data_IF_485279594217
#
_entry.id   IF_485279594217
#
_cell.length_a   1.000
_cell.length_b   1.000
_cell.length_c   1.000
_cell.angle_alpha   90.00
_cell.angle_beta   90.00
_cell.angle_gamma   90.00
#
_symmetry.space_group_name_H-M   'P 1'
#
loop_
_entity.id
_entity.type
_entity.pdbx_description
1 polymer ?
#
# COMPACT_ATOMS: atom_id res chain seq x y z
N UNK A 1 -6.91 3.08 -2.86
CA UNK A 1 -6.69 2.71 -1.65
C UNK A 1 -6.23 0.90 -1.48
N UNK A 2 -4.99 0.48 -0.70
CA UNK A 2 -4.55 -0.58 -0.91
C UNK A 2 -5.04 -0.81 0.33
N UNK A 3 -5.63 -2.26 0.75
CA UNK A 3 -6.51 -2.46 1.98
C UNK A 3 -5.82 -4.07 2.45
N UNK A 4 -5.74 -4.07 3.71
CA UNK A 4 -5.03 -5.63 4.13
C UNK A 4 -6.22 -6.70 3.58
N UNK A 5 -7.67 -6.26 2.96
CA UNK A 5 -8.30 -7.44 1.70
C UNK A 5 -7.30 -7.83 0.97
N UNK A 6 -7.12 -6.33 0.16
CA UNK A 6 -6.41 -6.53 -1.34
C UNK A 6 -5.13 -7.42 -0.89
N UNK A 7 -4.19 -7.19 -0.08
CA UNK A 7 -3.13 -8.37 0.29
C UNK A 7 -3.26 -9.45 0.39
N UNK A 8 -4.16 -10.00 1.06
CA UNK A 8 -4.77 -10.81 1.51
C UNK A 8 -4.84 -12.02 -0.44
N UNK A 9 -6.31 -11.04 -0.59
CA UNK A 9 -6.50 -11.07 -1.94
C UNK A 9 -5.19 -11.75 -2.60
N UNK A 10 -4.59 -10.81 -3.27
CA UNK A 10 -3.35 -10.92 -3.80
C UNK A 10 -2.19 -12.18 -3.52
N UNK A 11 -2.17 -11.99 -2.27
CA UNK A 11 -1.50 -13.76 -1.93
C UNK A 11 -2.14 -15.10 -2.34
N UNK A 12 -3.62 -15.28 -2.23
CA UNK A 12 -4.36 -16.19 -2.40
C UNK A 12 -4.09 -16.34 -4.00
N UNK A 13 -4.14 -15.09 -4.73
CA UNK A 13 -4.35 -15.04 -6.76
C UNK A 13 -2.55 -15.74 -6.65
N UNK A 14 -1.78 -15.20 -6.25
CA UNK A 14 -0.46 -15.49 -6.49
C UNK A 14 0.06 -17.28 -5.91
N UNK A 15 -0.41 -17.28 -4.98
CA UNK A 15 -0.19 -18.89 -4.59
C UNK A 15 -1.17 -20.07 -5.63
N UNK A 16 -2.21 -19.39 -5.81
CA UNK A 16 -3.05 -20.52 -6.47
C UNK A 16 -2.43 -21.39 -8.02
N UNK A 17 -2.76 -22.65 -7.75
CA UNK A 17 -2.21 -23.43 -8.76
C UNK A 17 -0.23 -23.31 -8.86
N UNK A 18 0.27 -22.44 -8.05
CA UNK A 18 1.77 -22.60 -8.13
C UNK A 18 2.62 -23.24 -7.21
N UNK A 19 1.95 -23.75 -6.49
CA UNK A 19 2.33 -24.50 -5.08
C UNK A 19 2.14 -25.95 -5.24
N UNK A 20 2.85 -27.00 -4.56
CA UNK A 20 2.44 -28.90 -4.01
C UNK A 20 0.86 -28.55 -4.02
N UNK A 21 0.21 -27.46 -3.58
CA UNK A 21 -1.70 -27.74 -2.75
C UNK A 21 -2.07 -27.39 -4.46
N UNK A 22 -1.68 -27.27 -5.37
CA UNK A 22 -2.33 -26.53 -6.51
C UNK A 22 -3.37 -25.58 -6.54
N UNK A 23 -4.85 -26.04 -6.34
CA UNK A 23 -5.74 -25.22 -6.15
C UNK A 23 -6.35 -25.52 -4.82
N UNK A 24 -5.76 -26.32 -3.64
CA UNK A 24 -6.13 -25.92 -2.45
C UNK A 24 -5.67 -24.63 -1.93
N UNK A 25 -6.13 -23.76 -2.08
CA UNK A 25 -5.94 -22.33 -1.59
C UNK A 25 -6.89 -21.64 -1.22
N UNK A 26 -7.29 -21.43 0.14
CA UNK A 26 -8.63 -21.05 1.01
C UNK A 26 -8.30 -19.74 1.56
N UNK A 27 -9.30 -18.61 1.29
CA UNK A 27 -9.11 -17.59 2.28
C UNK A 27 -10.67 -17.07 2.12
N UNK A 28 -10.89 -17.07 3.41
CA UNK A 28 -11.19 -17.70 4.86
C UNK A 28 -11.69 -18.82 4.67
N UNK A 29 -11.70 -19.92 5.37
CA UNK A 29 -11.77 -21.23 4.99
C UNK A 29 -12.87 -21.45 6.32
N UNK A 30 -14.34 -22.07 6.30
CA UNK A 30 -15.36 -22.42 7.56
C UNK A 30 -15.69 -23.54 8.15
N UNK A 31 -15.00 -24.59 7.28
CA UNK A 31 -14.79 -26.00 7.39
C UNK A 31 -13.80 -26.50 7.85
N UNK A 32 -14.20 -27.33 8.74
CA UNK A 32 -12.55 -28.78 9.04
C UNK A 32 -12.49 -28.86 7.84
N UNK A 33 -10.90 -28.43 8.09
CA UNK A 33 -9.83 -29.27 7.00
C UNK A 33 -10.39 -30.52 6.74
N UNK A 34 -10.97 -31.29 5.57
CA UNK A 34 -10.81 -32.75 5.73
C UNK A 34 -8.89 -33.60 4.89
N UNK A 35 -8.56 -34.31 5.73
CA UNK A 35 -7.87 -35.07 5.32
C UNK A 35 -7.26 -35.54 3.79
N UNK A 36 -8.89 -35.28 2.66
CA UNK A 36 -8.55 -35.40 1.39
C UNK A 36 -7.93 -34.56 0.68
N UNK A 37 -7.86 -33.28 1.51
CA UNK A 37 -7.58 -32.00 0.64
C UNK A 37 -6.28 -31.64 0.89
N UNK A 38 -5.49 -32.64 1.50
CA UNK A 38 -4.21 -31.99 1.92
C UNK A 38 -3.34 -32.71 0.24
N UNK A 39 -2.77 -31.93 0.25
CA UNK A 39 -1.91 -30.60 0.96
C UNK A 39 -2.73 -29.39 0.82
N UNK A 40 -2.79 -28.47 1.55
CA UNK A 40 -3.78 -27.62 1.38
C UNK A 40 -3.05 -25.81 2.06
N UNK A 41 -3.65 -24.73 1.45
CA UNK A 41 -2.83 -23.40 2.29
C UNK A 41 -3.80 -22.52 2.55
N UNK A 42 -4.08 -22.12 3.87
CA UNK A 42 -5.18 -21.00 4.20
C UNK A 42 -4.66 -19.77 4.60
N UNK A 43 -5.14 -18.48 4.50
CA UNK A 43 -4.15 -17.46 4.04
C UNK A 43 -5.36 -16.60 4.76
N UNK A 44 -4.93 -15.90 5.74
CA UNK A 44 -5.93 -14.90 6.79
C UNK A 44 -4.95 -13.73 7.03
N UNK A 45 -5.77 -12.66 6.89
CA UNK A 45 -5.16 -11.34 7.48
C UNK A 45 -5.65 -11.02 8.52
N UNK A 46 -4.80 -11.26 9.81
CA UNK A 46 -5.31 -11.16 10.82
C UNK A 46 -5.28 -10.55 12.04
N UNK A 47 -4.19 -9.54 11.63
CA UNK A 47 -3.49 -8.15 12.84
C UNK A 47 -2.98 -6.87 11.70
N UNK A 48 -3.67 -5.57 11.41
CA UNK A 48 -3.29 -4.57 10.63
C UNK A 48 -3.20 -3.13 12.12
N UNK A 49 -1.61 -2.64 11.73
CA UNK A 49 -1.72 -1.82 12.19
C UNK A 49 -1.14 -0.18 12.19
N UNK A 50 -1.84 0.47 12.22
CA UNK A 50 -1.32 2.35 11.25
C UNK A 50 -0.61 2.61 12.27
N UNK A 51 0.48 3.41 11.96
CA UNK A 51 1.63 4.23 12.44
C UNK A 51 1.30 5.51 11.62
N UNK A 52 0.41 6.55 12.44
CA UNK A 52 0.88 8.18 11.68
C UNK A 52 2.06 8.78 11.17
N UNK A 53 2.37 9.40 10.24
CA UNK A 53 3.35 9.88 9.89
C UNK A 53 3.01 11.25 10.17
N UNK A 54 2.24 12.24 10.84
CA UNK A 54 2.19 13.72 11.21
C UNK A 54 0.90 14.15 11.91
N UNK A 55 0.97 14.95 12.90
CA UNK A 55 0.15 15.33 13.69
C UNK A 55 -1.32 16.01 12.45
N UNK A 56 -0.93 16.53 11.65
CA UNK A 56 -2.29 17.28 10.91
C UNK A 56 -2.67 16.71 9.70
N UNK A 57 -2.13 15.73 9.08
CA UNK A 57 -2.66 14.66 8.25
C UNK A 57 -2.60 13.62 8.30
N UNK A 58 -4.10 12.79 8.02
CA UNK A 58 -4.24 10.99 8.19
C UNK A 58 -3.50 10.57 7.32
N UNK A 59 -2.35 10.72 7.37
CA UNK A 59 -1.17 9.24 6.65
C UNK A 59 -0.89 8.80 7.39
N UNK A 60 -0.76 7.02 7.03
CA UNK A 60 -0.78 6.39 7.76
C UNK A 60 0.72 5.29 6.76
N UNK A 61 1.50 4.53 7.84
CA UNK A 61 1.93 3.86 7.43
C UNK A 61 1.22 2.30 8.31
N UNK A 62 1.06 1.56 7.21
CA UNK A 62 -0.06 0.29 7.51
C UNK A 62 0.94 -0.65 7.68
N UNK A 63 0.80 -2.04 8.64
CA UNK A 63 1.26 -2.98 8.85
C UNK A 63 0.59 -3.89 9.01
N UNK A 64 0.44 -4.95 7.75
CA UNK A 64 -0.57 -5.63 7.95
C UNK A 64 0.28 -7.41 7.91
N UNK A 65 0.05 -8.41 8.99
CA UNK A 65 0.49 -9.40 8.94
C UNK A 65 -0.45 -10.29 8.38
N UNK A 66 -0.19 -11.02 7.51
CA UNK A 66 -0.86 -12.66 6.49
C UNK A 66 -0.35 -13.74 7.14
N UNK A 67 -0.96 -14.30 7.67
CA UNK A 67 -0.86 -15.66 7.97
C UNK A 67 -1.54 -16.57 7.21
N UNK A 68 -0.42 -17.50 6.85
CA UNK A 68 -0.21 -18.56 6.35
C UNK A 68 -0.08 -19.89 6.71
N UNK A 69 -1.65 -20.64 6.66
CA UNK A 69 -1.08 -21.88 7.63
C UNK A 69 -1.41 -23.14 6.07
N UNK A 70 -0.12 -23.50 6.39
CA UNK A 70 -0.19 -25.01 5.37
C UNK A 70 0.13 -26.11 5.66
N UNK A 71 -0.97 -27.04 5.53
CA UNK A 71 -0.57 -28.80 6.00
C UNK A 71 -0.07 -29.43 4.91
N UNK A 72 0.22 -30.58 4.85
CA UNK A 72 0.46 -31.54 4.14
C UNK A 72 0.51 -33.04 5.40
N UNK A 73 0.26 -33.86 4.36
CA UNK A 73 -0.24 -34.95 4.96
C UNK A 73 0.79 -36.44 3.87
N UNK A 74 1.43 -37.17 5.03
CA UNK A 74 2.14 -37.80 4.23
C UNK A 74 1.54 -39.66 5.00
N UNK A 75 1.83 -40.66 3.87
CA UNK A 75 0.80 -42.10 4.36
C UNK A 75 2.02 -42.65 5.46
N UNK A 76 1.31 -43.42 6.63
CA UNK A 76 2.22 -43.77 7.50
C UNK A 76 3.44 -45.24 7.13
N UNK A 77 3.98 -44.68 7.45
CA UNK A 77 5.44 -45.60 7.56
C UNK A 77 6.16 -46.41 9.02
N UNK A 78 6.97 -47.19 8.34
CA UNK A 78 7.64 -48.20 8.88
C UNK A 78 8.27 -46.50 10.27
N UNK A 79 8.29 -46.86 11.70
CA UNK A 79 9.11 -46.19 12.06
C UNK A 79 8.46 -44.65 12.12
N UNK A 80 9.33 -43.95 12.27
CA UNK A 80 8.77 -42.16 11.52
C UNK A 80 8.76 -41.89 10.19
N UNK A 81 9.28 -42.79 9.34
CA UNK A 81 9.21 -42.42 7.79
C UNK A 81 8.58 -41.51 7.50
N UNK A 82 7.33 -41.61 7.63
CA UNK A 82 5.76 -41.34 7.51
C UNK A 82 5.66 -39.60 8.05
N UNK A 83 6.37 -39.46 9.46
CA UNK A 83 6.68 -38.17 10.28
C UNK A 83 7.57 -37.18 9.42
N UNK A 84 8.52 -37.91 8.74
CA UNK A 84 10.05 -37.63 7.90
C UNK A 84 9.82 -36.93 6.39
N UNK A 85 8.36 -37.80 6.04
CA UNK A 85 7.61 -37.32 4.51
C UNK A 85 7.17 -36.19 4.84
N UNK A 86 6.21 -36.11 5.81
CA UNK A 86 5.55 -34.65 6.18
C UNK A 86 5.85 -33.88 6.34
N UNK A 87 7.06 -33.61 7.06
CA UNK A 87 7.76 -32.44 7.52
C UNK A 87 8.56 -32.31 6.06
N UNK A 88 8.95 -32.95 5.07
CA UNK A 88 9.95 -32.77 4.23
C UNK A 88 9.06 -31.90 2.74
N UNK A 89 8.16 -32.53 3.19
CA UNK A 89 6.55 -31.65 1.82
C UNK A 89 6.42 -30.47 2.74
N UNK A 90 6.15 -30.14 3.98
CA UNK A 90 6.09 -29.31 4.73
C UNK A 90 7.15 -27.65 4.18
N UNK A 91 8.28 -28.16 4.23
CA UNK A 91 9.88 -27.95 3.98
C UNK A 91 9.85 -27.70 2.85
N UNK A 92 9.21 -28.19 1.69
CA UNK A 92 9.20 -28.44 0.39
C UNK A 92 8.05 -26.74 -0.32
N UNK A 93 6.97 -27.18 0.48
CA UNK A 93 6.06 -26.48 0.33
C UNK A 93 6.20 -24.78 1.30
N UNK A 94 6.95 -24.44 2.06
CA UNK A 94 7.50 -23.45 2.74
C UNK A 94 8.19 -22.97 1.98
N UNK A 95 9.31 -23.46 0.75
CA UNK A 95 10.33 -22.68 -0.18
C UNK A 95 9.33 -22.26 -1.52
N UNK A 96 8.22 -22.68 -1.45
CA UNK A 96 7.16 -22.32 -2.91
C UNK A 96 6.78 -21.41 -2.71
N UNK A 97 6.20 -21.24 -1.08
CA UNK A 97 4.70 -20.20 -0.66
C UNK A 97 6.30 -18.83 -0.67
N UNK A 98 7.19 -18.99 -0.43
CA UNK A 98 8.60 -17.89 0.10
C UNK A 98 8.47 -17.58 -1.49
N UNK A 99 9.33 -18.47 -2.61
CA UNK A 99 9.64 -18.38 -3.87
C UNK A 99 8.28 -17.76 -4.10
N UNK A 100 6.96 -17.78 -4.38
CA UNK A 100 5.74 -17.26 -4.85
C UNK A 100 5.65 -15.86 -4.31
N UNK A 101 5.43 -15.83 -3.11
CA UNK A 101 4.95 -14.36 -2.92
C UNK A 101 5.91 -13.39 -2.45
N UNK A 102 7.06 -13.57 -2.03
CA UNK A 102 8.31 -12.62 -1.97
C UNK A 102 8.87 -12.16 -2.88
N UNK A 103 9.08 -11.20 -3.48
CA UNK A 103 9.75 -9.68 -4.41
C UNK A 103 8.48 -9.90 -5.63
N UNK A 104 7.53 -11.11 -5.39
CA UNK A 104 6.67 -10.68 -6.74
C UNK A 104 6.02 -9.84 -7.16
N UNK A 105 6.13 -8.99 -8.34
CA UNK A 105 5.90 -7.89 -8.79
C UNK A 105 4.03 -7.69 -8.83
N UNK A 106 3.45 -8.72 -9.38
CA UNK A 106 1.86 -9.45 -9.45
C UNK A 106 1.34 -8.67 -7.87
N UNK A 107 2.26 -8.75 -6.94
CA UNK A 107 1.91 -8.35 -5.33
C UNK A 107 2.15 -6.80 -5.06
N UNK A 108 3.69 -6.25 -5.24
CA UNK A 108 4.20 -5.33 -4.83
C UNK A 108 3.87 -4.44 -5.88
N UNK A 109 3.76 -4.47 -7.16
CA UNK A 109 3.48 -2.78 -7.92
C UNK A 109 2.05 -2.89 -8.23
N UNK A 110 1.84 -1.30 -8.14
CA UNK A 110 0.17 -1.08 -8.60
C UNK A 110 0.18 -1.40 -10.10
N UNK A 111 -0.54 -1.85 -10.54
CA UNK A 111 -0.77 -1.80 -12.09
C UNK A 111 -1.11 -0.37 -12.92
N UNK A 112 -1.64 0.65 -12.09
CA UNK A 112 -1.68 1.91 -12.35
C UNK A 112 -0.35 3.17 -12.26
N UNK A 113 0.25 2.54 -11.81
CA UNK A 113 1.88 2.75 -11.60
C UNK A 113 2.31 3.34 -9.95
N UNK A 114 3.69 2.43 -9.68
CA UNK A 114 3.73 2.99 -8.38
C UNK A 114 3.86 1.81 -7.51
N UNK A 115 4.00 1.37 -6.48
CA UNK A 115 4.11 0.90 -5.31
C UNK A 115 2.64 0.46 -4.20
N UNK A 116 2.49 -0.98 -4.60
CA UNK A 116 1.09 -1.07 -3.61
C UNK A 116 1.78 -2.00 -2.11
N UNK A 117 2.86 -2.71 -2.51
CA UNK A 117 3.63 -2.43 -1.33
C UNK A 117 4.83 -2.30 -0.87
N UNK A 118 5.21 -1.65 0.01
CA UNK A 118 6.94 -0.50 0.45
C UNK A 118 7.92 -1.02 0.54
N UNK A 119 7.61 -2.57 1.51
CA UNK A 119 8.49 -3.67 2.00
C UNK A 119 7.70 -4.59 2.56
N UNK A 120 8.31 -5.91 2.89
CA UNK A 120 8.03 -7.13 3.28
C UNK A 120 8.79 -6.77 5.04
N UNK A 121 8.50 -6.88 5.81
CA UNK A 121 9.22 -6.13 7.01
C UNK A 121 9.23 -7.58 8.08
N UNK A 122 8.82 -8.74 7.90
CA UNK A 122 9.25 -9.82 8.53
C UNK A 122 8.78 -11.43 7.63
N UNK A 123 9.30 -11.95 7.65
CA UNK A 123 8.75 -13.75 7.27
C UNK A 123 9.31 -14.66 8.65
N UNK A 124 8.56 -14.97 9.65
CA UNK A 124 8.62 -16.01 10.58
C UNK A 124 7.40 -17.03 9.98
N UNK A 125 8.21 -18.19 10.60
CA UNK A 125 7.93 -19.52 9.93
C UNK A 125 7.97 -20.29 10.67
N UNK A 126 6.94 -21.57 11.62
CA UNK A 126 7.26 -22.53 12.14
C UNK A 126 6.75 -23.90 11.88
N UNK A 127 7.39 -24.97 11.47
CA UNK A 127 6.65 -26.22 11.08
C UNK A 127 6.34 -27.10 12.33
N UNK A 128 5.35 -27.54 12.37
CA UNK A 128 4.77 -28.29 13.61
C UNK A 128 4.65 -30.04 13.14
N UNK A 129 4.70 -31.29 13.60
CA UNK A 129 4.63 -32.38 12.71
C UNK A 129 3.80 -32.83 14.08
N UNK A 130 2.51 -33.61 13.67
CA UNK A 130 1.63 -34.40 14.67
C UNK A 130 1.58 -35.68 13.97
N UNK A 131 1.51 -36.90 14.85
CA UNK A 131 1.02 -38.37 14.48
C UNK A 131 0.01 -38.29 14.94
N UNK A 132 -1.20 -37.98 15.47
CA UNK A 132 -2.69 -37.90 16.17
C UNK A 132 -2.85 -38.49 15.01
N UNK A 133 -3.29 -40.07 15.19
CA UNK A 133 -4.43 -41.07 13.80
C UNK A 133 -3.48 -41.82 13.01
N UNK A 134 -4.24 -42.15 12.14
CA UNK A 134 -3.65 -43.15 11.46
C UNK A 134 -2.40 -42.62 10.09
N UNK A 135 -2.43 -41.38 9.90
CA UNK A 135 -0.94 -40.70 8.93
C UNK A 135 -0.55 -39.67 9.77
N UNK A 136 0.56 -39.35 9.70
CA UNK A 136 1.66 -37.74 9.93
C UNK A 136 1.01 -36.50 9.20
N UNK A 137 0.82 -35.68 10.02
CA UNK A 137 0.45 -34.50 9.12
C UNK A 137 1.66 -33.71 10.07
N UNK A 138 2.14 -32.59 9.15
CA UNK A 138 3.01 -31.94 9.14
C UNK A 138 2.33 -30.38 8.97
N UNK A 139 2.29 -29.33 9.39
CA UNK A 139 1.57 -27.90 9.80
C UNK A 139 2.80 -26.94 9.49
N UNK A 140 2.52 -25.72 8.49
CA UNK A 140 3.47 -24.88 8.17
C UNK A 140 2.52 -23.74 9.00
N UNK A 141 2.63 -23.09 9.70
CA UNK A 141 2.23 -21.87 10.39
C UNK A 141 3.66 -20.75 9.58
N UNK A 142 3.17 -19.76 8.80
CA UNK A 142 4.17 -18.60 8.29
C UNK A 142 2.93 -17.34 8.66
N UNK A 143 3.71 -16.60 8.91
CA UNK A 143 3.63 -14.93 9.28
C UNK A 143 4.52 -14.04 8.08
N UNK A 144 4.20 -13.25 6.84
CA UNK A 144 4.46 -12.35 6.59
C UNK A 144 3.82 -10.46 6.80
N UNK A 145 4.14 -10.03 7.06
CA UNK A 145 4.23 -8.99 7.75
C UNK A 145 4.70 -7.93 6.31
N UNK A 146 3.77 -6.95 6.08
CA UNK A 146 3.80 -6.09 4.84
C UNK A 146 3.60 -4.83 5.12
N UNK A 147 4.37 -3.49 4.94
CA UNK A 147 3.93 -2.35 5.39
C UNK A 147 3.60 -1.61 3.99
N UNK A 148 2.25 -1.17 3.84
CA UNK A 148 2.09 -0.55 2.64
C UNK A 148 1.42 1.15 2.93
N UNK A 149 1.42 1.96 2.58
CA UNK A 149 1.03 3.36 2.78
C UNK A 149 -0.17 3.83 2.22
N UNK A 150 -1.06 4.53 3.52
CA UNK A 150 -2.56 5.62 3.08
C UNK A 150 -2.71 6.55 2.92
N UNK A 151 -3.10 7.51 2.17
CA UNK A 151 -3.22 8.59 2.23
C UNK A 151 -3.87 9.17 3.05
N UNK A 152 -4.46 10.26 2.48
CA UNK A 152 -5.49 11.17 3.49
C UNK A 152 -6.96 11.18 2.59
N UNK A 153 -6.83 10.67 1.34
CA UNK A 153 -7.81 10.45 0.21
C UNK A 153 -8.31 9.17 0.35
N UNK A 154 -7.42 7.92 1.31
CA UNK A 154 -7.99 6.78 1.28
C UNK A 154 -9.29 7.14 1.76
N UNK A 155 -9.57 7.91 3.04
CA UNK A 155 -9.98 8.24 4.15
C UNK A 155 -11.42 8.95 3.93
N UNK A 156 -12.01 9.70 4.53
CA UNK A 156 -13.24 10.47 4.54
C UNK A 156 -12.51 11.48 2.98
N UNK A 157 -13.25 11.90 2.07
CA UNK A 157 -13.28 12.39 0.92
C UNK A 157 -13.46 13.56 1.07
N UNK A 158 -12.40 15.39 1.45
CA UNK A 158 -12.55 16.80 1.13
C UNK A 158 -12.80 16.95 0.14
N UNK A 159 -13.85 17.97 -0.05
CA UNK A 159 -14.32 18.01 -1.20
C UNK A 159 -13.14 19.64 -1.51
N UNK A 160 -12.11 18.83 -2.87
CA UNK A 160 -11.69 19.76 -3.27
C UNK A 160 -11.82 21.21 -3.98
N UNK A 161 -11.77 22.39 -3.77
CA UNK A 161 -12.56 23.53 -4.64
C UNK A 161 -10.89 23.48 -5.66
N UNK A 162 -10.59 23.18 -6.90
CA UNK A 162 -9.93 23.29 -7.81
C UNK A 162 -9.64 24.81 -8.04
N UNK A 163 -7.67 25.09 -8.12
CA UNK A 163 -7.59 26.19 -8.34
C UNK A 163 -7.84 26.63 -9.72
N UNK A 164 -8.73 27.64 -9.99
CA UNK A 164 -9.64 28.27 -10.82
C UNK A 164 -8.27 29.03 -11.53
N UNK A 165 -8.11 30.66 -10.80
CA UNK A 165 -7.54 31.64 -11.12
C UNK A 165 -6.70 31.66 -9.60
N UNK A 166 -5.78 32.54 -10.44
CA UNK A 166 -4.18 32.87 -10.15
C UNK A 166 -4.04 34.55 -10.20
N UNK A 167 -4.72 35.37 -9.24
CA UNK A 167 -3.97 37.10 -9.43
C UNK A 167 -2.93 37.11 -8.45
N UNK A 168 -2.23 37.58 -9.13
CA UNK A 168 -0.72 38.29 -8.75
C UNK A 168 -0.78 39.82 -9.18
N UNK A 169 -0.62 40.76 -7.89
CA UNK A 169 -0.64 41.84 -8.10
C UNK A 169 0.55 42.37 -7.76
N UNK A 170 1.14 43.00 -8.34
CA UNK A 170 2.49 44.20 -8.37
C UNK A 170 2.77 45.00 -7.63
N UNK A 171 3.49 45.35 -6.66
CA UNK A 171 3.75 46.73 -5.89
C UNK A 171 4.93 46.69 -5.74
N UNK A 172 5.50 47.29 -6.23
CA UNK A 172 7.21 47.92 -6.51
C UNK A 172 7.78 48.73 -5.66
N UNK A 173 8.81 48.04 -5.03
CA UNK A 173 9.68 48.74 -3.99
C UNK A 173 10.15 50.17 -4.53
N UNK A 174 10.66 50.56 -5.96
CA UNK A 174 11.45 51.79 -6.40
C UNK A 174 9.74 52.45 -7.56
N UNK A 175 9.39 53.50 -7.78
CA UNK A 175 8.85 54.08 -8.88
C UNK A 175 8.73 53.28 -10.19
N UNK A 176 8.45 52.95 -10.99
CA UNK A 176 8.36 52.93 -12.34
C UNK A 176 8.63 53.85 -13.12
N UNK A 177 8.10 55.09 -12.82
CA UNK A 177 8.49 56.52 -13.02
C UNK A 177 8.83 57.17 -12.04
N UNK A 178 10.12 58.14 -11.94
CA UNK A 178 10.39 58.65 -10.95
C UNK A 178 9.80 60.14 -10.56
N UNK A 179 8.82 60.46 -11.93
CA UNK A 179 8.10 61.69 -12.17
C UNK A 179 6.77 61.10 -11.80
N UNK A 180 6.35 60.42 -11.46
CA UNK A 180 5.16 59.37 -10.95
C UNK A 180 3.63 59.56 -11.98
N UNK A 181 4.53 60.09 -13.10
CA UNK A 181 2.96 60.17 -13.99
C UNK A 181 2.75 59.26 -15.38
N UNK A 182 1.39 58.45 -14.98
CA UNK A 182 1.47 57.39 -15.95
C UNK A 182 0.28 57.95 -16.33
N UNK A 183 0.38 58.53 -17.68
CA UNK A 183 -1.00 58.49 -18.73
C UNK A 183 -1.99 58.03 -18.61
N UNK A 184 -1.77 56.65 -18.89
CA UNK A 184 -2.81 55.66 -18.32
C UNK A 184 -1.90 53.95 -17.74
N UNK A 185 -2.88 53.33 -16.73
CA UNK A 185 -1.88 52.86 -16.47
C UNK A 185 -1.73 51.67 -17.13
N UNK A 186 -0.52 51.03 -17.37
CA UNK A 186 0.21 50.18 -18.07
C UNK A 186 -0.33 48.57 -17.92
N UNK A 187 -0.96 48.62 -17.04
CA UNK A 187 -2.00 47.38 -16.73
C UNK A 187 -3.16 48.05 -16.78
N UNK A 188 -4.27 46.53 -17.05
CA UNK A 188 -5.86 47.40 -16.64
C UNK A 188 -6.56 47.05 -14.86
N UNK A 189 -5.70 46.55 -14.39
CA UNK A 189 -5.85 46.44 -12.81
C UNK A 189 -5.19 47.55 -12.04
N UNK A 190 -4.33 47.99 -12.80
CA UNK A 190 -3.37 49.01 -11.74
C UNK A 190 -4.13 50.16 -11.56
N UNK A 191 -4.24 50.30 -10.68
CA UNK A 191 -4.48 51.84 -9.78
C UNK A 191 -4.04 53.00 -10.16
N UNK A 192 -4.92 54.05 -10.94
CA UNK A 192 -3.98 55.08 -11.65
C UNK A 192 -2.88 56.13 -10.31
N UNK A 193 -1.63 55.69 -10.57
CA UNK A 193 -0.89 56.85 -9.15
C UNK A 193 -0.78 58.33 -9.44
N UNK A 194 -1.22 58.23 -8.40
CA UNK A 194 -0.24 59.74 -8.10
C UNK A 194 1.02 59.42 -8.04
N UNK A 195 1.71 61.12 -8.15
CA UNK A 195 3.16 60.59 -8.28
C UNK A 195 3.80 59.94 -6.98
N UNK A 196 4.61 58.77 -6.71
CA UNK A 196 4.77 58.26 -5.84
C UNK A 196 6.31 58.62 -5.38
N UNK A 197 6.60 58.63 -4.19
CA UNK A 197 7.87 59.24 -4.31
C UNK A 197 8.98 58.31 -3.06
N UNK A 198 8.41 57.09 -2.66
CA UNK A 198 8.51 56.26 -1.81
C UNK A 198 7.68 54.55 -2.50
N UNK A 199 8.17 53.43 -2.52
CA UNK A 199 7.31 52.38 -1.94
C UNK A 199 7.40 51.41 -1.33
N UNK A 200 7.13 50.15 -1.08
CA UNK A 200 5.83 49.77 -1.58
C UNK A 200 4.48 50.63 -0.82
N UNK A 201 3.68 50.78 -1.41
CA UNK A 201 2.00 51.65 -0.81
C UNK A 201 1.21 51.16 -0.79
N UNK A 202 0.62 49.73 -1.16
CA UNK A 202 -0.67 49.11 -1.37
C UNK A 202 -1.19 49.65 -2.77
N UNK A 203 -0.45 50.00 -3.96
CA UNK A 203 -1.46 50.12 -5.13
C UNK A 203 -0.46 49.06 -5.80
N UNK A 204 -1.42 48.71 -7.26
CA UNK A 204 -0.88 47.84 -8.31
C UNK A 204 -0.16 48.70 -9.04
N UNK A 205 1.24 48.50 -9.42
CA UNK A 205 1.76 48.68 -10.64
C UNK A 205 1.52 47.87 -11.70
N UNK A 206 1.10 46.87 -11.25
CA UNK A 206 1.07 45.29 -12.42
C UNK A 206 -0.10 44.50 -11.73
N UNK A 207 -0.31 43.98 -13.06
CA UNK A 207 -1.41 42.81 -12.49
C UNK A 207 -1.78 41.51 -13.33
N UNK A 208 -1.25 40.35 -13.06
CA UNK A 208 -1.41 39.07 -13.50
C UNK A 208 -2.80 37.86 -13.47
N UNK A 209 -3.58 37.92 -14.23
CA UNK A 209 -4.51 36.96 -13.94
C UNK A 209 -4.09 35.83 -14.69
N UNK A 210 -3.69 34.55 -14.28
CA UNK A 210 -3.54 33.09 -14.92
C UNK A 210 -4.99 32.11 -14.64
N UNK A 211 -5.72 32.28 -15.71
CA UNK A 211 -6.56 30.98 -15.77
C UNK A 211 -6.16 30.01 -15.96
N UNK A 212 -6.41 28.76 -14.87
CA UNK A 212 -6.08 27.54 -15.53
C UNK A 212 -7.10 26.71 -15.46
N UNK A 213 -6.54 25.86 -16.65
CA UNK A 213 -7.50 24.47 -17.25
C UNK A 213 -7.92 23.61 -15.96
N UNK A 214 -9.33 23.50 -16.29
CA UNK A 214 -10.24 22.26 -15.72
C UNK A 214 -9.63 21.07 -16.21
#
# INVERSE_FOLDING_TARGET
>A
MTTSADIRALFVQALFGQTSAGNAVYSPFDWPTNPSQYPLILVHARKERKVSLGPNTPEFDVYTTVEIIARVRAPAGVVDTGSVAALAGAETLKLQIEATLINNPDIWADPAGGQRIEQFTSVDSEINTSSEGEMPIAELAMSIEVKFYQGPEDFFPIPVHPLTTVNVNVDTAAPFDPNGTYANPPFPSAVNPAPRTSGPDGRNEGALTISLPQ
#
